data_IF_109166795527
#
_entry.id   IF_109166795527
#
_cell.length_a   1.000
_cell.length_b   1.000
_cell.length_c   1.000
_cell.angle_alpha   90.00
_cell.angle_beta   90.00
_cell.angle_gamma   90.00
#
_symmetry.space_group_name_H-M   'P 1'
#
loop_
_entity.id
_entity.type
_entity.pdbx_description
1 polymer ?
#
# COMPACT_ATOMS: atom_id res chain seq x y z
N UNK A 1 55.33 -20.74 -54.60
CA UNK A 1 54.16 -19.98 -54.48
C UNK A 1 53.71 -20.44 -53.35
N UNK A 2 53.60 -19.75 -52.10
CA UNK A 2 53.64 -20.17 -50.38
C UNK A 2 51.99 -18.74 -50.76
N UNK A 3 50.62 -19.72 -50.73
CA UNK A 3 49.80 -19.89 -50.28
C UNK A 3 49.46 -18.87 -48.52
N UNK A 4 49.59 -17.97 -47.86
CA UNK A 4 48.84 -17.70 -46.61
C UNK A 4 47.45 -17.35 -46.82
N UNK A 5 47.44 -18.84 -45.89
CA UNK A 5 45.74 -18.44 -45.34
C UNK A 5 45.17 -17.32 -44.41
N UNK A 6 44.52 -16.74 -44.42
CA UNK A 6 44.23 -15.54 -43.27
C UNK A 6 43.66 -16.11 -42.44
N UNK A 7 44.10 -16.06 -41.00
CA UNK A 7 43.56 -16.27 -39.89
C UNK A 7 42.22 -15.46 -39.57
N UNK A 8 41.06 -16.30 -38.88
CA UNK A 8 39.97 -15.83 -38.73
C UNK A 8 39.90 -15.02 -37.13
N UNK A 9 39.71 -14.09 -37.68
CA UNK A 9 39.44 -13.25 -36.36
C UNK A 9 38.03 -13.29 -35.46
N UNK A 10 39.08 -13.69 -34.30
CA UNK A 10 37.56 -13.59 -33.21
C UNK A 10 36.50 -12.92 -33.46
N UNK A 11 35.22 -13.21 -33.57
CA UNK A 11 33.82 -12.19 -33.28
C UNK A 11 33.91 -11.72 -31.73
N UNK A 12 33.61 -10.07 -31.70
CA UNK A 12 33.54 -9.90 -30.51
C UNK A 12 32.07 -10.14 -29.59
N UNK A 13 31.67 -10.60 -28.44
CA UNK A 13 30.69 -11.14 -28.46
C UNK A 13 30.24 -10.17 -27.94
N UNK A 14 28.96 -10.07 -29.23
CA UNK A 14 28.09 -9.02 -28.78
C UNK A 14 26.88 -9.02 -27.08
N UNK A 15 27.17 -7.71 -26.85
CA UNK A 15 27.50 -7.36 -24.92
C UNK A 15 26.00 -7.49 -25.20
N UNK A 16 25.02 -8.75 -24.38
CA UNK A 16 23.86 -8.54 -23.96
C UNK A 16 23.07 -7.01 -23.57
N UNK A 17 22.56 -6.55 -24.54
CA UNK A 17 21.65 -5.34 -23.91
C UNK A 17 20.55 -5.70 -22.84
N UNK A 18 21.03 -5.25 -21.75
CA UNK A 18 20.04 -5.36 -20.37
C UNK A 18 18.65 -4.79 -20.78
N UNK A 19 18.04 -4.91 -21.39
CA UNK A 19 16.38 -4.98 -21.56
C UNK A 19 15.96 -3.91 -20.74
N UNK A 20 15.62 -2.74 -20.98
CA UNK A 20 14.89 -2.14 -19.79
C UNK A 20 13.88 -3.06 -19.83
N UNK A 21 13.63 -3.72 -18.62
CA UNK A 21 12.11 -4.48 -18.17
C UNK A 21 10.83 -3.32 -18.38
N UNK A 22 10.36 -3.37 -19.11
CA UNK A 22 9.13 -2.81 -19.32
C UNK A 22 8.14 -3.22 -18.46
N UNK A 23 7.68 -1.74 -17.76
CA UNK A 23 6.24 -1.98 -16.59
C UNK A 23 5.65 -2.79 -17.73
N UNK A 24 5.44 -3.89 -17.02
CA UNK A 24 3.79 -4.92 -17.51
C UNK A 24 2.62 -4.45 -16.65
N UNK A 25 2.15 -2.91 -17.03
CA UNK A 25 0.99 -2.46 -16.65
C UNK A 25 -0.02 -3.28 -16.67
N UNK A 26 -0.37 -4.49 -17.74
CA UNK A 26 -1.61 -5.45 -17.37
C UNK A 26 -1.47 -6.44 -16.64
N UNK A 27 -2.47 -6.40 -15.66
CA UNK A 27 -2.54 -7.20 -14.65
C UNK A 27 -2.87 -8.70 -14.88
N UNK A 28 -2.19 -9.78 -14.45
CA UNK A 28 -2.55 -10.97 -14.94
C UNK A 28 -3.23 -11.85 -13.71
N UNK A 29 -4.19 -12.88 -14.24
CA UNK A 29 -4.97 -13.67 -13.22
C UNK A 29 -4.50 -14.21 -11.72
N UNK A 30 -3.13 -14.14 -12.15
CA UNK A 30 -2.17 -14.77 -10.40
C UNK A 30 -2.02 -13.73 -10.43
N UNK A 31 -2.11 -12.39 -10.45
CA UNK A 31 -1.73 -10.96 -9.97
C UNK A 31 -2.90 -10.67 -8.94
N UNK A 32 -4.11 -10.71 -9.81
CA UNK A 32 -5.44 -10.50 -9.06
C UNK A 32 -5.60 -11.75 -7.89
N UNK A 33 -5.33 -13.27 -8.06
CA UNK A 33 -5.35 -14.01 -6.90
C UNK A 33 -4.62 -13.76 -5.58
N UNK A 34 -3.35 -13.80 -6.14
CA UNK A 34 -2.41 -13.08 -5.18
C UNK A 34 -2.78 -11.99 -4.12
N UNK A 35 -3.30 -10.59 -4.80
CA UNK A 35 -3.47 -9.29 -4.07
C UNK A 35 -4.70 -10.26 -3.44
N UNK A 36 -5.81 -10.76 -4.21
CA UNK A 36 -7.11 -11.19 -2.96
C UNK A 36 -6.88 -12.01 -1.77
N UNK A 37 -6.29 -12.98 -1.46
CA UNK A 37 -5.46 -13.36 -0.64
C UNK A 37 -5.19 -12.58 0.19
N UNK A 38 -4.01 -11.71 -0.63
CA UNK A 38 -3.38 -10.86 0.98
C UNK A 38 -4.64 -9.96 1.05
N UNK A 39 -5.46 -9.28 0.30
CA UNK A 39 -6.39 -8.78 0.64
C UNK A 39 -7.27 -9.25 2.10
N UNK A 40 -7.99 -10.39 1.79
CA UNK A 40 -8.66 -11.70 2.43
C UNK A 40 -7.98 -11.36 3.63
N UNK A 41 -6.95 -12.12 3.99
CA UNK A 41 -5.71 -12.17 4.81
C UNK A 41 -5.85 -10.93 5.96
N UNK A 42 -5.42 -9.47 5.16
CA UNK A 42 -5.52 -8.27 5.49
C UNK A 42 -6.79 -8.21 6.87
N UNK A 43 -7.63 -8.12 5.28
CA UNK A 43 -8.94 -7.95 5.99
C UNK A 43 -9.92 -8.97 7.81
N UNK A 44 -9.20 -10.07 7.81
CA UNK A 44 -9.50 -10.71 9.11
C UNK A 44 -8.51 -9.98 9.99
N UNK A 45 -7.40 -9.81 9.81
CA UNK A 45 -6.50 -8.72 10.76
C UNK A 45 -6.90 -7.16 11.11
N UNK A 46 -7.21 -6.31 10.56
CA UNK A 46 -8.17 -5.65 10.54
C UNK A 46 -8.96 -5.96 11.42
N UNK A 47 -10.02 -6.72 10.88
CA UNK A 47 -11.47 -6.99 12.09
C UNK A 47 -10.65 -7.32 13.37
N UNK A 48 -9.92 -8.37 13.54
CA UNK A 48 -9.12 -8.64 15.21
C UNK A 48 -8.66 -7.43 15.41
N UNK A 49 -7.69 -6.67 14.93
CA UNK A 49 -7.33 -4.99 16.01
C UNK A 49 -8.01 -4.62 15.86
N UNK A 50 -9.31 -4.43 15.11
CA UNK A 50 -10.43 -3.61 15.38
C UNK A 50 -11.17 -3.83 17.29
N UNK A 51 -11.21 -5.35 17.27
CA UNK A 51 -11.20 -5.51 18.68
C UNK A 51 -10.61 -5.30 20.03
N UNK A 52 -9.32 -5.78 19.28
CA UNK A 52 -7.90 -5.32 20.38
C UNK A 52 -7.66 -3.97 20.21
N UNK A 53 -8.13 -2.84 19.35
CA UNK A 53 -7.84 -1.56 19.61
C UNK A 53 -8.37 -0.72 20.57
N UNK A 54 -9.70 -1.09 21.20
CA UNK A 54 -10.80 -0.81 22.07
C UNK A 54 -9.77 -0.31 23.35
N UNK A 55 -9.30 -1.37 23.88
CA UNK A 55 -8.35 -1.29 25.11
C UNK A 55 -7.08 -0.24 24.95
N UNK A 56 -6.06 -0.80 23.88
CA UNK A 56 -5.26 0.72 23.99
C UNK A 56 -5.79 1.86 23.54
N UNK A 57 -6.90 2.01 22.93
CA UNK A 57 -7.61 3.50 22.60
C UNK A 57 -8.01 4.23 24.33
N UNK A 58 -8.87 3.39 25.20
CA UNK A 58 -8.91 4.00 26.04
C UNK A 58 -8.42 4.40 27.00
N UNK A 59 -6.62 3.86 26.83
CA UNK A 59 -5.64 4.02 27.48
C UNK A 59 -4.79 5.42 27.21
N UNK A 60 -4.57 5.72 25.83
CA UNK A 60 -4.25 6.74 25.18
C UNK A 60 -5.15 8.04 25.01
N UNK A 61 -6.42 7.70 24.70
CA UNK A 61 -7.17 8.76 24.95
C UNK A 61 -6.75 10.06 25.88
N UNK A 62 -7.21 9.89 26.97
CA UNK A 62 -6.81 10.76 27.82
C UNK A 62 -5.63 11.55 28.40
N UNK A 63 -4.24 10.53 27.81
CA UNK A 63 -2.92 10.89 28.01
C UNK A 63 -2.71 12.32 26.82
N UNK A 64 -3.26 12.38 25.71
CA UNK A 64 -3.42 13.47 24.49
C UNK A 64 -4.27 13.01 23.40
N UNK A 65 -4.92 14.45 23.41
CA UNK A 65 -5.99 13.94 21.89
C UNK A 65 -5.08 13.78 20.96
N UNK A 66 -5.54 13.16 19.74
CA UNK A 66 -4.60 12.61 18.98
C UNK A 66 -3.68 11.33 18.63
N UNK A 67 -3.33 11.24 19.88
CA UNK A 67 -2.45 10.44 20.12
C UNK A 67 -2.39 8.73 19.77
N UNK A 68 -4.32 8.39 19.99
CA UNK A 68 -4.82 7.07 19.26
C UNK A 68 -4.46 6.97 17.53
N UNK A 69 -4.71 8.16 16.87
CA UNK A 69 -3.94 7.98 15.78
C UNK A 69 -2.87 6.88 15.53
N UNK A 70 -1.53 6.98 16.30
CA UNK A 70 -0.70 5.73 16.44
C UNK A 70 -1.35 4.79 16.34
N UNK A 71 -2.72 4.04 16.89
CA UNK A 71 -2.92 3.20 16.48
C UNK A 71 -3.53 2.54 15.45
N UNK A 72 -3.75 3.50 14.51
CA UNK A 72 -4.22 3.19 12.99
C UNK A 72 -3.71 2.80 12.09
N UNK A 73 -1.71 2.49 12.60
CA UNK A 73 -1.08 2.00 11.57
C UNK A 73 -1.22 0.55 11.03
N UNK A 74 -1.97 -0.21 11.74
CA UNK A 74 -2.05 -1.94 11.67
C UNK A 74 -3.09 -1.66 10.50
N UNK A 75 -4.00 -0.97 10.28
CA UNK A 75 -4.78 -0.76 9.25
C UNK A 75 -4.47 -0.21 8.07
N UNK A 76 -3.03 0.31 7.78
CA UNK A 76 -2.11 0.40 6.17
C UNK A 76 -1.06 -0.46 5.99
N UNK A 77 -1.30 -1.57 6.28
CA UNK A 77 -0.08 -2.30 5.67
C UNK A 77 -0.67 -3.32 4.32
N UNK A 78 -2.24 -3.17 4.32
CA UNK A 78 -2.30 -4.50 3.37
C UNK A 78 -2.24 -3.75 1.73
N UNK A 79 -2.46 -2.44 1.73
CA UNK A 79 -1.90 -1.97 0.29
C UNK A 79 -0.85 -1.52 -0.03
N UNK A 80 0.09 -1.26 1.19
CA UNK A 80 1.53 -1.16 1.57
C UNK A 80 1.87 -2.92 0.86
N UNK A 81 1.82 -3.71 1.27
CA UNK A 81 2.23 -5.07 1.14
C UNK A 81 1.25 -5.61 -0.21
N UNK A 82 0.74 -5.50 -0.66
CA UNK A 82 -0.10 -5.66 -1.69
C UNK A 82 1.01 -5.27 -3.27
N UNK A 83 0.68 -3.51 -2.83
CA UNK A 83 1.79 -3.28 -4.03
C UNK A 83 3.49 -3.64 -4.33
N UNK A 84 3.88 -3.97 -2.97
CA UNK A 84 5.42 -4.59 -2.91
C UNK A 84 5.26 -5.92 -3.87
N UNK A 85 4.52 -6.84 -3.22
CA UNK A 85 4.12 -8.11 -4.07
C UNK A 85 4.02 -7.88 -5.58
N UNK A 86 3.18 -7.55 -6.02
CA UNK A 86 2.25 -7.37 -7.26
C UNK A 86 2.96 -6.40 -8.37
N UNK A 87 3.42 -5.29 -7.83
CA UNK A 87 4.56 -4.23 -8.20
C UNK A 87 3.64 -3.90 -9.31
N UNK A 88 2.49 -3.53 -9.59
CA UNK A 88 1.85 -2.93 -10.43
C UNK A 88 0.60 -1.99 -9.87
N UNK A 89 0.32 -0.89 -10.70
CA UNK A 89 -0.14 0.11 -10.12
C UNK A 89 -2.02 -0.06 -10.24
N UNK A 90 -2.58 0.50 -8.99
CA UNK A 90 -3.33 0.03 -8.94
C UNK A 90 -3.65 -1.31 -7.37
N UNK A 91 -2.18 -1.65 -7.43
CA UNK A 91 -2.19 -2.95 -6.76
C UNK A 91 -2.30 -2.64 -4.81
N UNK A 92 -2.09 -1.26 -4.64
CA UNK A 92 -2.01 -0.91 -3.16
C UNK A 92 -3.83 -1.11 -2.57
N UNK A 93 -4.36 0.24 -4.02
CA UNK A 93 -5.53 -0.02 -3.89
C UNK A 93 -6.47 -0.72 -3.70
N UNK A 94 -6.50 -1.85 -4.62
CA UNK A 94 -7.16 -3.21 -4.49
C UNK A 94 -7.01 -4.03 -3.16
N UNK A 95 -6.09 -4.27 -2.90
CA UNK A 95 -5.72 -4.56 -1.94
C UNK A 95 -5.97 -4.10 -0.19
N UNK A 96 -6.00 -2.69 0.08
CA UNK A 96 -6.33 -2.09 1.03
C UNK A 96 -8.03 -2.39 0.62
N UNK A 97 -7.88 -1.85 -0.27
CA UNK A 97 -10.29 -1.56 -0.28
C UNK A 97 -10.79 -3.29 -0.66
N UNK A 98 -10.55 -4.18 -0.63
CA UNK A 98 -10.37 -5.61 -0.45
C UNK A 98 -10.52 -6.13 0.94
N UNK A 99 -9.23 -5.69 1.39
CA UNK A 99 -9.27 -5.93 3.06
C UNK A 99 -10.64 -5.29 4.09
N UNK A 100 -10.46 -3.68 3.70
CA UNK A 100 -11.70 -3.17 3.81
C UNK A 100 -13.10 -3.55 3.89
N UNK A 101 -13.69 -4.63 2.84
CA UNK A 101 -14.69 -4.90 2.36
C UNK A 101 -14.41 -6.37 3.31
N UNK A 102 -13.67 -6.79 3.17
CA UNK A 102 -13.23 -8.22 4.18
C UNK A 102 -13.85 -8.17 5.31
N UNK A 103 -13.17 -6.88 6.34
CA UNK A 103 -13.57 -6.44 7.56
C UNK A 103 -15.03 -5.81 7.81
N UNK A 104 -15.34 -5.15 6.82
CA UNK A 104 -16.94 -4.71 7.24
C UNK A 104 -17.67 -5.87 6.84
N UNK A 105 -17.62 -6.98 6.38
CA UNK A 105 -18.80 -8.01 6.56
C UNK A 105 -18.76 -9.19 7.30
N UNK A 106 -17.49 -9.08 7.59
CA UNK A 106 -16.99 -10.11 9.00
C UNK A 106 -17.75 -9.43 10.56
N UNK A 107 -17.72 -7.67 10.40
CA UNK A 107 -18.53 -7.19 11.15
C UNK A 107 -17.63 -6.15 12.36
N UNK A 108 -16.57 -5.35 11.41
CA UNK A 108 -16.60 -4.22 12.18
C UNK A 108 -17.47 -3.62 13.23
N UNK A 109 -16.72 -2.53 14.08
CA UNK A 109 -17.45 -1.48 14.28
C UNK A 109 -17.83 -0.11 13.91
N UNK A 110 -17.28 -0.10 12.97
CA UNK A 110 -17.19 1.31 12.27
C UNK A 110 -18.13 1.43 11.23
N UNK A 111 -19.15 0.56 10.54
CA UNK A 111 -20.27 0.01 9.62
C UNK A 111 -19.30 -0.14 8.56
N UNK A 112 -20.27 -0.47 7.48
CA UNK A 112 -19.36 -0.93 6.38
C UNK A 112 -19.17 -0.15 5.32
N UNK A 113 -20.18 1.17 4.78
CA UNK A 113 -19.67 2.01 4.30
C UNK A 113 -18.51 2.62 4.41
N UNK A 114 -18.50 3.35 5.46
CA UNK A 114 -17.18 4.20 5.74
C UNK A 114 -16.24 3.16 6.09
N UNK A 115 -16.06 1.82 6.39
CA UNK A 115 -14.66 1.00 6.48
C UNK A 115 -14.38 1.07 4.94
N UNK A 116 -15.17 0.58 4.00
CA UNK A 116 -14.54 0.83 2.69
C UNK A 116 -14.06 2.04 1.88
N UNK A 117 -15.17 3.10 2.60
CA UNK A 117 -14.50 4.51 1.83
C UNK A 117 -13.22 4.88 2.67
N UNK A 118 -12.89 4.04 4.25
CA UNK A 118 -11.59 4.67 4.34
C UNK A 118 -10.67 4.00 3.60
N UNK A 119 -10.45 2.87 3.46
CA UNK A 119 -9.69 1.66 2.54
C UNK A 119 -9.38 1.93 1.04
N UNK A 120 -10.24 2.74 0.60
CA UNK A 120 -10.07 3.45 -0.68
C UNK A 120 -9.62 4.55 -0.91
N UNK A 121 -9.34 5.42 0.26
CA UNK A 121 -8.53 6.45 0.48
C UNK A 121 -7.36 6.20 1.20
N UNK A 122 -7.43 5.20 2.07
CA UNK A 122 -5.74 4.92 2.74
C UNK A 122 -5.02 3.98 1.24
N UNK A 123 -5.70 3.22 0.23
CA UNK A 123 -5.05 2.42 -0.40
C UNK A 123 -4.57 4.13 -1.37
N UNK A 124 -5.28 4.68 -2.07
CA UNK A 124 -5.39 5.72 -2.82
C UNK A 124 -4.01 6.35 -2.79
N UNK A 125 -3.55 6.70 -0.94
CA UNK A 125 -2.50 7.34 -0.24
C UNK A 125 -1.30 6.81 -0.48
N UNK A 126 -0.88 5.42 -0.22
CA UNK A 126 -0.09 4.69 -0.63
C UNK A 126 0.21 4.52 -2.40
N UNK A 127 -1.15 4.13 -3.10
CA UNK A 127 -0.68 4.64 -4.49
C UNK A 127 -0.15 5.15 -4.81
N UNK A 128 -0.30 6.84 -4.17
CA UNK A 128 0.27 7.83 -5.05
C UNK A 128 1.71 7.87 -4.67
N UNK A 129 2.22 7.10 -3.77
CA UNK A 129 3.69 7.14 -3.34
C UNK A 129 4.23 6.36 -4.22
N UNK A 130 4.01 5.29 -4.82
CA UNK A 130 4.37 4.49 -5.65
C UNK A 130 4.46 5.01 -7.16
N UNK A 131 3.25 5.80 -7.83
CA UNK A 131 3.37 6.30 -8.64
C UNK A 131 3.99 7.73 -8.32
N UNK A 132 4.46 8.28 -7.73
CA UNK A 132 5.53 9.55 -7.51
C UNK A 132 6.92 8.41 -7.65
N UNK A 133 6.87 7.62 -8.01
CA UNK A 133 8.39 6.89 -7.63
C UNK A 133 8.27 5.93 -9.21
N UNK A 134 7.18 6.15 -10.15
CA UNK A 134 6.70 5.51 -11.26
C UNK A 134 6.65 3.69 -11.09
N UNK A 135 6.62 3.51 -10.28
CA UNK A 135 6.60 2.17 -9.82
C UNK A 135 7.90 0.94 -10.31
N UNK A 136 9.01 1.92 -10.26
CA UNK A 136 9.88 1.64 -10.47
C UNK A 136 11.17 1.06 -8.81
N UNK A 137 10.75 1.65 -8.20
CA UNK A 137 11.21 1.32 -6.34
C UNK A 137 10.25 0.78 -5.67
N UNK A 138 11.22 -0.52 -5.39
CA UNK A 138 10.11 -1.40 -4.00
C UNK A 138 11.09 -1.15 -3.18
N UNK A 139 12.03 -0.60 -2.76
CA UNK A 139 12.59 -0.28 -1.07
C UNK A 139 12.37 -0.11 -0.22
N UNK A 140 12.59 -0.51 0.74
CA UNK A 140 11.89 -0.25 2.23
C UNK A 140 11.82 1.28 2.32
N UNK A 141 12.55 2.46 2.50
CA UNK A 141 12.12 3.67 2.27
C UNK A 141 10.96 3.72 1.23
N UNK A 142 11.08 3.33 0.69
CA UNK A 142 9.41 3.48 -0.70
C UNK A 142 8.06 3.50 0.20
N UNK A 143 8.34 2.14 0.69
CA UNK A 143 7.38 1.23 1.46
C UNK A 143 6.96 1.86 3.02
N UNK A 144 8.17 2.36 3.34
CA UNK A 144 7.60 3.64 4.62
C UNK A 144 6.80 4.82 3.80
N UNK A 145 7.42 5.59 3.29
CA UNK A 145 6.84 6.44 2.46
C UNK A 145 5.40 5.95 2.39
N UNK A 146 5.14 4.90 1.56
CA UNK A 146 3.33 4.40 1.26
C UNK A 146 2.75 4.60 2.27
N UNK A 147 3.40 3.90 3.27
CA UNK A 147 2.62 3.83 4.69
C UNK A 147 2.30 5.10 5.21
N UNK A 148 3.44 6.03 5.18
CA UNK A 148 2.94 7.72 5.20
C UNK A 148 1.98 7.99 4.70
N UNK A 149 1.79 8.04 3.80
CA UNK A 149 1.50 8.36 2.81
C UNK A 149 -0.14 8.13 2.46
N UNK A 150 -0.41 6.47 3.09
CA UNK A 150 -1.91 5.83 3.36
C UNK A 150 -2.26 6.62 4.57
N UNK A 151 -1.62 6.98 6.18
CA UNK A 151 -1.93 7.54 7.05
C UNK A 151 -2.20 8.72 7.12
N UNK A 152 -1.23 9.49 5.91
CA UNK A 152 -1.36 11.10 5.67
C UNK A 152 -2.90 11.10 5.11
N UNK A 153 -3.49 10.77 3.87
CA UNK A 153 -4.66 10.64 3.14
C UNK A 153 -6.08 9.86 4.24
N UNK A 154 -6.04 8.71 5.29
CA UNK A 154 -6.27 8.61 6.08
C UNK A 154 -6.73 9.96 7.71
N UNK A 155 -5.88 10.37 7.91
CA UNK A 155 -5.61 10.98 8.80
C UNK A 155 -6.70 12.39 8.49
N UNK A 156 -6.44 12.72 7.18
CA UNK A 156 -7.01 13.82 6.43
C UNK A 156 -8.59 13.58 6.54
N UNK A 157 -9.04 12.70 5.93
CA UNK A 157 -10.46 11.93 5.88
C UNK A 157 -11.02 11.95 6.81
N UNK A 158 -10.56 10.97 8.31
CA UNK A 158 -10.84 10.88 9.80
C UNK A 158 -11.27 13.10 10.10
N UNK A 159 -10.45 13.37 9.71
CA UNK A 159 -10.74 15.06 10.00
C UNK A 159 -11.77 15.78 9.32
N UNK A 160 -12.22 15.27 7.73
CA UNK A 160 -12.76 15.67 7.22
C UNK A 160 -14.38 15.12 7.97
N UNK A 161 -14.66 13.63 8.10
CA UNK A 161 -15.68 12.61 8.33
C UNK A 161 -16.22 13.29 9.77
N UNK A 162 -15.41 13.70 10.53
CA UNK A 162 -15.77 13.29 12.11
C UNK A 162 -15.06 14.34 12.75
N UNK A 163 -14.47 15.28 12.66
CA UNK A 163 -13.42 16.42 13.34
C UNK A 163 -13.93 17.73 12.43
N UNK A 164 -15.02 17.70 11.28
CA UNK A 164 -15.32 19.01 10.38
C UNK A 164 -15.95 19.94 11.68
N UNK A 165 -15.31 21.07 11.54
CA UNK A 165 -15.75 21.97 12.70
C UNK A 165 -14.99 22.02 14.05
N UNK A 166 -13.94 21.19 14.38
CA UNK A 166 -13.18 21.25 15.39
C UNK A 166 -12.66 22.03 14.96
N UNK A 167 -11.92 22.90 16.70
CA UNK A 167 -10.63 23.94 16.29
C UNK A 167 -9.37 23.45 15.67
N UNK A 168 -9.05 24.20 15.10
CA UNK A 168 -7.81 24.20 14.31
C UNK A 168 -6.60 23.52 15.34
N UNK A 169 -6.55 23.86 16.81
CA UNK A 169 -5.73 23.28 17.60
C UNK A 169 -5.57 21.95 17.85
N UNK A 170 -7.72 21.32 17.44
CA UNK A 170 -7.11 19.78 17.89
C UNK A 170 -6.52 19.31 16.68
N UNK A 171 -6.67 19.97 15.48
CA UNK A 171 -6.43 19.08 14.19
C UNK A 171 -4.74 19.03 14.10
N UNK A 172 -4.06 19.65 14.74
CA UNK A 172 -2.54 20.11 14.63
C UNK A 172 -2.10 19.04 15.58
N UNK A 173 -2.53 18.75 16.59
CA UNK A 173 -2.07 17.65 17.75
C UNK A 173 -1.83 16.02 17.42
#
# INVERSE_FOLDING_TARGET
MSTTTPTPTPATPAGTARGSAAIIWRWRVVDIVVASVIGVAAGLIFMAWGVGYLGPKALLEPLLPGLQGLLDGPWLFAGVLGALIIRKPGAAIYTELLASVVSALVGNQWGGFLTMEAGLVQGLGAEVIFLLFFYKRWSLPVAVLAGAGAGIFGAVNNMLLWYAGSDTTFTVV
#
